data_IF_189338829137
#
_entry.id   IF_189338829137
#
_cell.length_a   1.000
_cell.length_b   1.000
_cell.length_c   1.000
_cell.angle_alpha   90.00
_cell.angle_beta   90.00
_cell.angle_gamma   90.00
#
_symmetry.space_group_name_H-M   'P 1'
#
loop_
_entity.id
_entity.type
_entity.pdbx_description
1 polymer ?
#
# COMPACT_ATOMS: atom_id res chain seq x y z
N UNK A 1 -17.09 -30.80 54.85
CA UNK A 1 -16.62 -29.02 53.71
C UNK A 1 -17.31 -27.87 54.33
N UNK A 2 -16.57 -26.89 54.43
CA UNK A 2 -17.32 -25.56 54.98
C UNK A 2 -17.89 -24.84 53.60
N UNK A 3 -19.21 -24.41 53.79
CA UNK A 3 -19.57 -23.50 52.46
C UNK A 3 -18.69 -22.62 51.82
N UNK A 4 -18.34 -22.48 52.58
CA UNK A 4 -16.49 -21.47 52.12
C UNK A 4 -15.86 -21.74 51.00
N UNK A 5 -15.44 -22.68 51.34
CA UNK A 5 -14.76 -23.89 50.61
C UNK A 5 -14.91 -24.33 48.91
N UNK A 6 -16.19 -24.71 49.42
CA UNK A 6 -17.57 -25.02 47.90
C UNK A 6 -17.50 -23.56 46.80
N UNK A 7 -17.70 -22.56 47.76
CA UNK A 7 -18.11 -21.09 47.06
C UNK A 7 -16.57 -21.08 46.59
N UNK A 8 -15.51 -21.28 47.24
CA UNK A 8 -14.55 -20.57 46.78
C UNK A 8 -14.06 -22.01 45.29
N UNK A 9 -14.33 -22.52 45.56
CA UNK A 9 -14.05 -24.04 44.28
C UNK A 9 -14.68 -23.83 42.90
N UNK A 10 -15.91 -23.08 43.41
CA UNK A 10 -17.04 -22.96 42.28
C UNK A 10 -16.10 -21.32 42.28
N UNK A 11 -15.92 -20.54 42.08
CA UNK A 11 -15.43 -19.29 41.77
C UNK A 11 -14.17 -19.44 40.86
N UNK A 12 -13.23 -20.01 41.73
CA UNK A 12 -12.36 -20.59 40.88
C UNK A 12 -12.57 -20.91 39.85
N UNK A 13 -13.09 -21.93 39.61
CA UNK A 13 -13.90 -22.94 38.31
C UNK A 13 -14.87 -22.04 37.20
N UNK A 14 -15.70 -21.39 37.92
CA UNK A 14 -15.96 -20.15 36.96
C UNK A 14 -14.96 -19.04 36.48
N UNK A 15 -14.03 -18.40 36.76
CA UNK A 15 -12.76 -17.99 36.63
C UNK A 15 -11.87 -18.44 35.71
N UNK A 16 -11.31 -19.89 35.91
CA UNK A 16 -10.55 -20.69 35.60
C UNK A 16 -11.23 -20.98 33.66
N UNK A 17 -12.27 -21.21 33.63
CA UNK A 17 -12.92 -21.47 32.52
C UNK A 17 -13.39 -20.24 31.39
N UNK A 18 -13.40 -19.48 32.20
CA UNK A 18 -13.52 -18.06 31.87
C UNK A 18 -11.62 -17.40 31.11
N UNK A 19 -11.35 -17.64 31.91
CA UNK A 19 -9.77 -17.25 31.88
C UNK A 19 -9.59 -18.11 30.02
N UNK A 20 -9.81 -19.53 29.99
CA UNK A 20 -9.67 -20.37 29.17
C UNK A 20 -10.18 -20.55 28.46
N UNK A 21 -11.61 -19.73 28.11
CA UNK A 21 -12.32 -19.72 26.81
C UNK A 21 -11.71 -17.81 25.98
N UNK A 22 -11.29 -17.31 27.29
CA UNK A 22 -11.05 -15.78 26.79
C UNK A 22 -9.40 -15.83 25.95
N UNK A 23 -8.89 -16.39 26.76
CA UNK A 23 -7.70 -17.80 25.66
C UNK A 23 -7.79 -17.78 24.56
N UNK A 24 -8.75 -18.88 24.54
CA UNK A 24 -8.81 -19.51 23.25
C UNK A 24 -9.68 -18.60 22.17
N UNK A 25 -10.95 -18.08 22.39
CA UNK A 25 -10.97 -16.97 21.90
C UNK A 25 -10.14 -15.94 21.35
N UNK A 26 -8.75 -15.56 21.92
CA UNK A 26 -8.16 -14.41 21.42
C UNK A 26 -7.52 -15.24 20.65
N UNK A 27 -6.93 -16.41 20.43
CA UNK A 27 -5.91 -17.07 19.45
C UNK A 27 -7.12 -16.93 18.46
N UNK A 28 -8.06 -17.80 18.26
CA UNK A 28 -9.10 -18.34 17.71
C UNK A 28 -9.49 -16.47 16.35
N UNK A 29 -9.39 -15.80 17.04
CA UNK A 29 -9.67 -14.61 16.09
C UNK A 29 -8.57 -14.12 15.78
N UNK A 30 -7.73 -13.96 16.57
CA UNK A 30 -6.31 -13.90 15.88
C UNK A 30 -5.60 -14.67 14.40
N UNK A 31 -5.60 -15.38 14.19
CA UNK A 31 -5.83 -16.56 13.41
C UNK A 31 -6.64 -16.11 12.44
N UNK A 32 -8.02 -15.93 12.80
CA UNK A 32 -9.12 -15.54 11.72
C UNK A 32 -8.36 -13.89 10.97
N UNK A 33 -8.15 -13.06 11.20
CA UNK A 33 -7.43 -12.31 11.43
C UNK A 33 -6.25 -12.21 10.71
N UNK A 34 -5.19 -13.23 11.01
CA UNK A 34 -3.87 -13.44 9.96
C UNK A 34 -4.52 -14.09 8.61
N UNK A 35 -5.52 -14.73 8.76
CA UNK A 35 -5.66 -15.83 7.41
C UNK A 35 -6.36 -14.84 6.82
N UNK A 36 -7.14 -13.35 6.50
CA UNK A 36 -7.50 -12.61 6.37
C UNK A 36 -6.65 -11.85 5.61
N UNK A 37 -5.68 -11.29 6.10
CA UNK A 37 -4.34 -10.51 6.12
C UNK A 37 -3.78 -11.30 4.78
N UNK A 38 -3.75 -12.41 5.31
CA UNK A 38 -2.64 -13.54 4.00
C UNK A 38 -3.71 -13.25 2.88
N UNK A 39 -4.75 -13.86 3.07
CA UNK A 39 -5.85 -13.83 2.01
C UNK A 39 -6.02 -12.59 1.03
N UNK A 40 -5.61 -11.58 1.30
CA UNK A 40 -6.09 -10.31 1.14
C UNK A 40 -5.57 -9.80 -0.54
N UNK A 41 -4.94 -10.58 -1.43
CA UNK A 41 -4.49 -10.08 -2.62
C UNK A 41 -4.98 -11.79 -3.45
N UNK A 42 -5.80 -12.92 -3.28
CA UNK A 42 -6.01 -13.73 -3.30
C UNK A 42 -7.21 -13.58 -4.56
N UNK A 43 -7.98 -12.32 -4.84
CA UNK A 43 -8.40 -12.10 -5.91
C UNK A 43 -7.46 -11.33 -6.90
N UNK A 44 -6.27 -10.64 -6.44
CA UNK A 44 -5.51 -9.86 -6.96
C UNK A 44 -4.64 -10.83 -7.81
N UNK A 45 -3.99 -12.27 -7.16
CA UNK A 45 -3.19 -12.68 -7.94
C UNK A 45 -4.17 -13.29 -9.21
N UNK A 46 -5.10 -13.56 -9.40
CA UNK A 46 -5.89 -14.62 -10.70
C UNK A 46 -5.17 -13.74 -11.71
N UNK A 47 -4.76 -12.11 -11.92
CA UNK A 47 -4.81 -11.10 -12.80
C UNK A 47 -3.08 -11.73 -13.44
N UNK A 48 -1.90 -12.76 -12.84
CA UNK A 48 -1.27 -12.57 -13.20
C UNK A 48 -0.57 -14.42 -13.72
N UNK A 49 0.22 -14.29 -14.45
CA UNK A 49 0.21 -15.61 -15.25
C UNK A 49 1.69 -15.96 -14.54
N UNK A 50 1.59 -17.10 -13.60
CA UNK A 50 2.62 -17.08 -12.60
C UNK A 50 2.79 -15.99 -11.42
N UNK A 51 3.63 -16.29 -11.08
CA UNK A 51 4.29 -15.61 -9.69
C UNK A 51 4.29 -15.94 -8.39
N UNK A 52 5.23 -15.38 -7.60
CA UNK A 52 5.06 -15.85 -6.31
C UNK A 52 4.42 -14.88 -5.11
N UNK A 53 3.47 -15.53 -4.43
CA UNK A 53 2.95 -15.00 -3.16
C UNK A 53 3.91 -15.03 -2.22
N UNK A 54 3.93 -14.10 -1.36
CA UNK A 54 4.72 -14.04 -0.04
C UNK A 54 4.26 -13.19 1.15
N UNK A 55 4.17 -14.34 2.04
CA UNK A 55 4.00 -13.13 3.32
C UNK A 55 4.73 -12.61 4.46
N UNK A 56 4.43 -10.98 4.28
CA UNK A 56 5.59 -10.24 4.75
C UNK A 56 5.32 -10.31 6.41
N UNK A 57 6.46 -9.82 7.52
CA UNK A 57 6.17 -9.99 8.47
C UNK A 57 4.73 -9.34 8.99
N UNK A 58 4.40 -8.07 8.34
CA UNK A 58 3.14 -7.69 8.69
C UNK A 58 1.70 -8.72 8.60
N UNK A 59 1.59 -9.44 7.80
CA UNK A 59 1.06 -10.64 7.71
C UNK A 59 0.18 -10.44 6.00
N UNK A 60 0.91 -9.14 5.60
CA UNK A 60 0.14 -8.96 4.19
C UNK A 60 0.73 -9.32 3.15
N UNK A 61 0.26 -10.01 2.11
CA UNK A 61 0.94 -10.67 0.81
C UNK A 61 1.55 -9.63 0.28
N UNK A 62 2.75 -10.19 -0.49
CA UNK A 62 3.28 -9.57 -1.31
C UNK A 62 3.10 -10.37 -2.67
N UNK A 63 2.98 -9.82 -3.99
CA UNK A 63 2.77 -10.82 -5.35
C UNK A 63 3.65 -10.15 -6.23
N UNK A 64 4.57 -11.15 -6.57
CA UNK A 64 5.39 -10.99 -8.08
C UNK A 64 4.95 -11.62 -9.04
N UNK A 65 4.69 -11.04 -10.20
CA UNK A 65 4.16 -12.14 -11.53
C UNK A 65 3.86 -11.38 -12.77
N UNK A 66 3.76 -12.08 -13.72
CA UNK A 66 3.71 -11.69 -15.08
C UNK A 66 2.23 -10.78 -15.56
N UNK A 67 2.29 -9.98 -15.83
CA UNK A 67 0.65 -9.24 -16.82
C UNK A 67 0.83 -8.96 -17.36
N UNK A 68 0.28 -9.27 -19.03
CA UNK A 68 0.30 -8.60 -20.29
C UNK A 68 1.52 -8.60 -20.94
N UNK A 69 2.62 -9.62 -20.32
CA UNK A 69 4.11 -9.55 -20.88
C UNK A 69 5.47 -9.16 -20.05
N UNK A 70 4.75 -8.48 -18.90
CA UNK A 70 5.65 -7.33 -18.17
C UNK A 70 5.15 -7.84 -17.00
N UNK A 71 6.71 -7.85 -15.92
CA UNK A 71 6.58 -8.15 -14.54
C UNK A 71 6.37 -7.35 -13.31
N UNK A 72 5.15 -7.42 -12.72
CA UNK A 72 4.74 -6.74 -11.89
C UNK A 72 5.52 -7.22 -10.72
N UNK A 73 5.54 -6.05 -9.43
CA UNK A 73 5.38 -6.52 -8.16
C UNK A 73 4.25 -5.56 -7.02
N UNK A 74 3.75 -6.48 -7.10
CA UNK A 74 2.53 -5.63 -6.16
C UNK A 74 2.45 -6.05 -4.44
N UNK A 75 3.09 -5.07 -3.32
CA UNK A 75 3.16 -4.72 -2.03
C UNK A 75 1.92 -4.29 -0.95
N UNK A 76 1.89 -4.95 -0.13
CA UNK A 76 0.62 -4.31 0.93
C UNK A 76 1.71 -3.50 2.12
N UNK A 77 1.56 -2.60 2.21
CA UNK A 77 2.26 -1.99 3.40
C UNK A 77 0.95 -1.15 4.24
N UNK A 78 0.81 -1.39 5.36
CA UNK A 78 0.21 -0.60 6.55
C UNK A 78 1.03 0.48 7.42
N UNK A 79 0.05 1.39 7.14
CA UNK A 79 0.36 2.74 8.21
C UNK A 79 0.15 2.94 8.90
N UNK A 80 0.46 2.14 10.38
CA UNK A 80 -0.11 2.35 11.69
C UNK A 80 0.62 3.23 12.69
N UNK A 81 2.05 3.60 12.36
CA UNK A 81 2.56 4.63 13.42
C UNK A 81 2.67 6.14 13.36
N UNK A 82 1.35 6.32 12.67
CA UNK A 82 0.73 7.96 12.97
C UNK A 82 -0.39 8.08 13.65
N UNK A 83 0.04 8.30 14.61
CA UNK A 83 -1.31 8.87 15.75
C UNK A 83 -2.28 9.57 15.00
N UNK A 84 -1.71 10.65 14.42
CA UNK A 84 -2.86 12.02 13.97
C UNK A 84 -3.66 11.32 13.33
N UNK A 85 -3.53 10.54 11.89
CA UNK A 85 -4.28 10.15 11.11
C UNK A 85 -5.01 8.77 11.03
N UNK A 86 -6.06 8.06 10.53
CA UNK A 86 -6.01 7.46 10.77
C UNK A 86 -5.33 6.15 10.07
N UNK A 87 -5.09 4.88 10.90
CA UNK A 87 -4.12 3.68 9.92
C UNK A 87 -4.60 3.66 8.58
N UNK A 88 -3.85 3.59 7.78
CA UNK A 88 -3.81 3.08 6.33
C UNK A 88 -3.22 1.84 5.88
N UNK A 89 -3.95 1.32 4.66
CA UNK A 89 -3.43 -0.12 4.42
C UNK A 89 -2.87 0.19 2.82
N UNK A 90 -1.73 0.94 2.33
CA UNK A 90 -1.49 0.90 0.77
C UNK A 90 -0.69 -0.10 0.26
N UNK A 91 -1.24 0.11 -1.06
CA UNK A 91 -1.07 -1.10 -2.28
C UNK A 91 0.17 0.14 -2.97
N UNK A 92 1.11 -0.67 -3.27
CA UNK A 92 2.42 -0.66 -4.01
C UNK A 92 2.23 -1.57 -4.73
N UNK A 93 1.63 -0.64 -6.06
CA UNK A 93 1.77 -1.19 -7.82
C UNK A 93 3.42 -0.94 -8.14
N UNK A 94 4.34 -1.86 -8.53
CA UNK A 94 5.27 -1.59 -8.69
C UNK A 94 6.00 -2.26 -10.27
N UNK A 95 5.79 -1.58 -11.27
CA UNK A 95 6.81 -1.91 -12.90
C UNK A 95 8.03 -1.65 -12.66
N UNK A 96 8.77 -2.83 -12.27
CA UNK A 96 10.62 -3.33 -11.84
C UNK A 96 11.12 -3.31 -13.10
N UNK A 97 11.08 -2.43 -13.99
CA UNK A 97 11.66 -2.47 -15.35
C UNK A 97 12.29 -1.48 -15.93
N UNK A 98 13.75 -1.17 -16.58
CA UNK A 98 14.78 -0.43 -16.54
C UNK A 98 13.28 0.63 -17.75
N UNK A 99 13.30 2.05 -17.22
CA UNK A 99 12.48 2.89 -18.04
C UNK A 99 13.79 3.90 -18.85
N UNK A 100 13.51 4.18 -20.25
CA UNK A 100 13.82 5.37 -21.16
C UNK A 100 13.87 6.77 -20.00
N UNK A 101 13.96 6.73 -19.00
CA UNK A 101 14.73 7.96 -18.34
C UNK A 101 15.96 8.43 -17.59
N UNK A 102 16.36 9.78 -17.75
CA UNK A 102 17.65 9.53 -16.56
C UNK A 102 17.57 10.38 -15.12
N UNK A 103 16.41 10.37 -14.90
CA UNK A 103 16.43 10.84 -13.56
C UNK A 103 15.07 10.14 -12.67
N UNK A 104 14.51 10.75 -12.07
CA UNK A 104 13.52 10.17 -10.83
C UNK A 104 12.23 11.35 -11.07
N UNK A 105 11.40 11.16 -11.53
CA UNK A 105 10.30 12.10 -10.99
C UNK A 105 9.15 11.15 -9.93
N UNK A 106 9.26 11.92 -8.55
CA UNK A 106 8.02 11.15 -8.00
C UNK A 106 7.25 12.57 -7.26
N UNK A 107 5.99 12.34 -7.95
CA UNK A 107 4.74 13.25 -7.33
C UNK A 107 4.36 12.62 -6.07
N UNK A 108 3.40 13.11 -4.97
CA UNK A 108 3.01 12.77 -3.92
C UNK A 108 2.11 13.81 -3.51
N UNK A 109 0.70 13.18 -3.29
CA UNK A 109 -0.29 14.07 -2.91
C UNK A 109 -0.12 14.26 -1.06
N UNK A 110 0.00 15.48 -1.02
CA UNK A 110 -0.25 15.67 0.82
C UNK A 110 1.03 14.61 1.53
N UNK A 111 2.17 14.86 1.06
CA UNK A 111 3.43 14.48 2.02
C UNK A 111 3.07 15.11 3.47
N UNK A 112 3.55 14.14 4.18
CA UNK A 112 3.79 14.60 5.67
C UNK A 112 5.82 14.17 6.28
N UNK A 113 6.18 13.47 5.49
CA UNK A 113 7.78 13.54 5.75
C UNK A 113 8.09 12.29 6.78
N UNK A 114 6.25 11.08 6.57
CA UNK A 114 6.33 9.74 7.56
C UNK A 114 5.64 8.45 6.98
N UNK A 115 6.16 8.70 5.81
CA UNK A 115 5.25 7.99 4.32
C UNK A 115 6.15 7.13 4.53
N UNK A 116 6.39 5.95 5.22
CA UNK A 116 7.51 4.18 5.50
C UNK A 116 7.34 3.93 4.23
N UNK A 117 6.56 4.02 3.43
CA UNK A 117 6.15 3.14 2.31
C UNK A 117 6.98 3.93 1.19
N UNK A 118 7.42 5.26 1.05
CA UNK A 118 7.86 6.31 0.07
C UNK A 118 9.71 6.40 0.29
N UNK A 119 10.00 6.45 -0.95
CA UNK A 119 11.28 7.46 -1.06
C UNK A 119 11.26 9.06 -0.53
N UNK A 120 9.99 9.62 -1.33
CA UNK A 120 9.76 10.84 -1.84
C UNK A 120 11.02 12.12 -1.11
N UNK A 121 10.60 11.93 0.08
CA UNK A 121 11.63 12.83 1.30
C UNK A 121 13.07 12.59 1.38
N UNK A 122 13.71 11.29 0.31
CA UNK A 122 15.28 11.37 0.54
C UNK A 122 15.41 11.72 -1.08
N UNK A 123 14.72 12.26 -2.03
CA UNK A 123 15.30 13.40 -3.12
C UNK A 123 15.46 14.10 -2.98
N UNK A 124 17.17 14.81 -3.05
CA UNK A 124 17.64 15.87 -3.12
C UNK A 124 16.76 17.40 -3.45
N UNK A 125 16.15 17.46 -4.42
CA UNK A 125 15.67 18.32 -5.34
C UNK A 125 14.34 18.48 -4.66
N UNK A 126 13.40 19.47 -4.30
CA UNK A 126 12.12 20.04 -4.73
C UNK A 126 11.36 20.74 -5.63
N UNK A 127 10.85 20.43 -6.06
CA UNK A 127 10.26 21.23 -7.38
C UNK A 127 9.34 22.13 -7.09
N UNK A 128 9.35 23.78 -8.01
CA UNK A 128 8.57 24.83 -8.01
C UNK A 128 7.37 24.01 -7.40
N UNK A 129 6.05 25.08 -6.82
CA UNK A 129 4.94 24.16 -7.11
C UNK A 129 4.10 24.85 -8.37
N UNK A 130 4.09 23.76 -9.28
CA UNK A 130 3.36 24.02 -10.37
C UNK A 130 1.83 23.83 -10.53
N UNK A 131 1.15 24.65 -10.84
CA UNK A 131 -0.82 24.69 -10.86
C UNK A 131 -1.00 24.13 -11.71
N UNK A 132 -0.38 23.41 -12.71
CA UNK A 132 -0.75 22.42 -13.83
C UNK A 132 -1.35 21.45 -12.78
N UNK A 133 0.01 20.51 -12.17
CA UNK A 133 -0.18 19.36 -11.36
C UNK A 133 -1.39 19.48 -10.45
N UNK A 134 -1.86 18.45 -9.36
CA UNK A 134 -3.10 18.03 -8.76
C UNK A 134 -2.99 19.22 -7.62
N UNK A 135 -3.31 19.65 -6.76
CA UNK A 135 -3.79 20.52 -6.13
C UNK A 135 -3.08 19.85 -4.87
N UNK A 136 -2.37 20.09 -3.49
CA UNK A 136 -1.58 19.94 -2.72
C UNK A 136 -0.34 18.61 -2.76
N UNK A 137 0.08 18.58 -4.36
CA UNK A 137 1.01 17.72 -4.43
C UNK A 137 2.42 18.54 -4.20
N UNK A 138 3.37 17.54 -3.97
CA UNK A 138 5.03 17.86 -4.29
C UNK A 138 5.67 17.32 -5.51
N UNK A 139 6.47 17.36 -5.85
CA UNK A 139 7.35 17.02 -7.16
C UNK A 139 8.56 17.36 -6.53
N UNK A 140 9.43 16.05 -6.53
CA UNK A 140 10.88 15.87 -6.11
C UNK A 140 11.49 15.02 -7.16
N UNK A 141 12.78 15.09 -7.11
CA UNK A 141 13.40 14.75 -8.07
C UNK A 141 15.09 14.20 -7.91
N UNK A 142 16.30 13.88 -8.52
CA UNK A 142 17.54 13.41 -8.23
C UNK A 142 18.07 14.76 -9.39
N UNK A 143 17.46 14.97 -10.30
CA UNK A 143 18.57 15.72 -11.74
C UNK A 143 17.18 16.72 -12.60
N UNK A 144 16.62 17.67 -12.04
CA UNK A 144 15.28 18.55 -12.76
C UNK A 144 15.55 18.94 -14.03
N UNK A 145 16.82 18.78 -14.73
CA UNK A 145 17.16 18.82 -16.50
C UNK A 145 16.62 17.29 -16.70
N UNK A 146 17.00 16.57 -16.22
CA UNK A 146 16.89 15.36 -16.80
C UNK A 146 15.82 14.55 -16.55
N UNK A 147 14.45 14.95 -16.48
CA UNK A 147 13.19 14.91 -16.33
C UNK A 147 12.54 14.71 -17.49
N UNK A 148 11.80 13.41 -17.93
CA UNK A 148 10.98 13.72 -18.93
C UNK A 148 10.05 14.93 -19.61
N UNK A 149 10.05 15.04 -20.86
CA UNK A 149 9.05 16.90 -21.29
C UNK A 149 7.68 16.60 -20.15
N UNK A 150 7.50 17.86 -19.89
CA UNK A 150 6.41 18.23 -18.98
C UNK A 150 5.24 17.81 -19.16
N UNK A 151 5.02 18.20 -20.49
CA UNK A 151 3.40 17.66 -20.79
C UNK A 151 3.00 15.93 -20.67
N UNK A 152 3.92 15.44 -21.01
CA UNK A 152 4.28 13.99 -20.47
C UNK A 152 3.93 13.29 -19.12
N UNK A 153 4.47 14.48 -18.19
CA UNK A 153 4.63 14.37 -16.84
C UNK A 153 3.18 14.77 -16.25
N UNK A 154 2.58 15.64 -16.70
CA UNK A 154 1.28 16.09 -16.62
C UNK A 154 0.21 15.14 -17.09
N UNK A 155 0.20 14.77 -17.81
CA UNK A 155 -0.51 13.72 -18.62
C UNK A 155 -0.93 12.26 -17.45
N UNK A 156 -0.02 11.84 -17.16
CA UNK A 156 0.26 10.88 -15.95
C UNK A 156 -0.22 11.45 -14.49
N UNK A 157 0.62 12.84 -14.15
CA UNK A 157 0.05 12.90 -12.63
C UNK A 157 -1.62 12.74 -12.88
N UNK A 158 -2.70 13.38 -13.65
CA UNK A 158 -3.89 13.47 -13.32
C UNK A 158 -4.27 11.69 -12.83
N UNK A 159 -3.87 10.69 -12.88
CA UNK A 159 -3.94 9.75 -11.86
C UNK A 159 -3.71 9.72 -10.19
N UNK A 160 -3.44 10.81 -10.08
CA UNK A 160 -3.65 11.47 -8.57
C UNK A 160 -4.57 12.57 -8.51
N UNK A 161 -5.51 12.89 -9.06
CA UNK A 161 -6.59 13.00 -8.93
C UNK A 161 -7.86 12.26 -8.75
N UNK A 162 -7.74 10.95 -8.78
CA UNK A 162 -8.27 10.42 -7.51
C UNK A 162 -7.82 10.11 -5.95
N UNK A 163 -9.06 9.97 -5.37
CA UNK A 163 -8.47 10.54 -4.16
C UNK A 163 -7.73 9.38 -3.55
N UNK A 164 -8.06 7.90 -3.99
CA UNK A 164 -6.99 6.78 -3.23
C UNK A 164 -5.43 7.06 -3.99
N UNK A 165 -5.07 7.50 -5.27
CA UNK A 165 -3.76 7.53 -5.63
C UNK A 165 -3.07 8.94 -4.44
N UNK A 166 -1.70 8.06 -3.71
CA UNK A 166 -1.39 8.76 -3.31
C UNK A 166 0.12 9.44 -3.49
N UNK A 167 0.94 8.61 -4.44
CA UNK A 167 1.98 8.85 -4.97
C UNK A 167 2.11 8.03 -6.45
N UNK A 168 2.67 9.09 -7.62
CA UNK A 168 3.28 8.08 -8.59
C UNK A 168 4.63 8.54 -8.70
N UNK A 169 5.59 7.71 -8.96
CA UNK A 169 6.74 7.75 -9.35
C UNK A 169 7.40 7.10 -10.73
N UNK A 170 7.92 7.69 -11.48
CA UNK A 170 9.05 7.59 -12.94
C UNK A 170 10.21 7.67 -12.22
N UNK A 171 11.18 6.59 -12.91
CA UNK A 171 12.62 6.58 -12.60
C UNK A 171 13.37 5.61 -13.28
N UNK A 172 14.67 5.51 -13.55
CA UNK A 172 15.37 4.36 -14.34
C UNK A 172 15.35 2.98 -14.04
N UNK A 173 14.80 2.95 -12.69
CA UNK A 173 14.62 1.60 -12.09
C UNK A 173 13.53 0.59 -12.64
N UNK A 174 12.35 1.68 -12.76
CA UNK A 174 11.40 1.26 -13.07
C UNK A 174 9.72 1.99 -12.52
N UNK A 175 8.35 1.88 -12.92
CA UNK A 175 7.55 3.29 -12.34
C UNK A 175 6.38 2.44 -11.21
N UNK A 176 5.79 3.47 -10.28
CA UNK A 176 5.32 3.19 -9.62
C UNK A 176 4.13 3.89 -9.06
N UNK A 177 2.92 2.87 -8.68
CA UNK A 177 1.82 3.76 -8.08
C UNK A 177 1.57 3.25 -6.46
N UNK A 178 1.02 4.12 -5.51
CA UNK A 178 0.51 4.08 -4.38
C UNK A 178 -0.52 4.26 -4.09
N UNK A 179 -1.12 3.22 -3.74
CA UNK A 179 -2.67 3.57 -3.76
C UNK A 179 -3.51 3.14 -2.78
N UNK A 180 -4.64 4.20 -1.95
CA UNK A 180 -5.14 3.67 -0.59
C UNK A 180 -6.07 2.55 -0.92
N UNK A 181 -6.19 1.04 -0.24
CA UNK A 181 -7.06 0.15 -0.25
C UNK A 181 -8.01 0.60 0.82
N UNK A 182 -7.63 0.44 1.90
CA UNK A 182 -8.55 0.25 3.00
C UNK A 182 -7.86 1.06 4.23
N UNK A 183 -8.84 2.04 4.71
CA UNK A 183 -8.38 2.72 6.06
C UNK A 183 -8.78 1.94 7.22
N UNK A 184 -8.43 2.28 8.35
CA UNK A 184 -9.02 1.16 9.76
C UNK A 184 -10.16 2.43 10.06
N UNK A 185 -11.28 1.78 10.61
CA UNK A 185 -12.34 1.79 11.17
C UNK A 185 -12.50 3.13 11.88
N UNK A 186 -12.90 4.40 11.52
CA UNK A 186 -12.97 5.40 12.48
C UNK A 186 -13.11 5.67 14.22
N UNK A 187 -14.40 4.94 14.11
CA UNK A 187 -15.10 4.26 15.32
C UNK A 187 -14.31 3.62 16.41
N UNK A 188 -13.86 2.77 15.74
CA UNK A 188 -12.79 1.84 16.33
C UNK A 188 -11.99 2.40 17.04
N UNK A 189 -11.03 2.86 15.61
CA UNK A 189 -10.09 3.80 16.28
C UNK A 189 -9.79 4.64 17.22
N UNK A 190 -11.17 5.39 16.85
CA UNK A 190 -10.84 6.39 18.50
C UNK A 190 -11.54 5.93 19.70
N UNK A 191 -12.28 5.00 19.67
CA UNK A 191 -12.42 4.70 20.55
C UNK A 191 -11.82 3.45 21.76
N UNK A 192 -10.52 2.66 20.91
CA UNK A 192 -10.25 1.24 21.15
C UNK A 192 -8.95 1.33 20.34
N UNK A 193 -8.38 2.47 19.76
CA UNK A 193 -7.07 2.41 18.93
C UNK A 193 -6.97 1.04 18.33
N UNK A 194 -8.02 0.60 17.77
CA UNK A 194 -8.12 -0.91 16.73
C UNK A 194 -7.70 -0.13 15.79
N UNK A 195 -6.94 -0.65 14.86
CA UNK A 195 -5.95 -0.26 13.68
C UNK A 195 -6.18 -1.48 12.52
N UNK A 196 -7.12 -2.45 13.07
CA UNK A 196 -7.70 -3.44 12.21
C UNK A 196 -7.97 -3.27 10.47
N UNK A 197 -7.34 -4.51 9.91
CA UNK A 197 -7.32 -3.07 8.67
C UNK A 197 -7.34 -5.19 7.90
N UNK A 198 -7.35 -5.03 6.36
CA UNK A 198 -7.53 -6.41 5.50
C UNK A 198 -8.70 -7.35 6.13
N UNK A 199 -10.17 -6.57 5.48
CA UNK A 199 -10.95 -7.12 6.11
C UNK A 199 -11.84 -7.96 5.55
N UNK A 200 -11.62 -7.54 4.19
CA UNK A 200 -11.80 -8.41 2.59
C UNK A 200 -11.02 -8.05 1.88
N UNK A 201 -11.13 -9.25 0.78
CA UNK A 201 -10.13 -9.24 -0.28
C UNK A 201 -9.92 -8.15 -1.54
N UNK A 202 -9.07 -7.39 -1.92
CA UNK A 202 -8.47 -6.68 -2.13
C UNK A 202 -9.37 -6.90 -4.15
N UNK A 203 -9.88 -6.57 -4.59
CA UNK A 203 -10.98 -6.91 -5.53
C UNK A 203 -9.97 -7.06 -6.97
N UNK A 204 -9.59 -7.69 -7.81
CA UNK A 204 -9.24 -7.57 -8.76
C UNK A 204 -9.26 -6.56 -10.00
N UNK A 205 -10.71 -6.50 -10.10
CA UNK A 205 -11.29 -5.48 -11.18
C UNK A 205 -10.63 -3.59 -10.06
N UNK A 206 -10.34 -3.58 -8.89
CA UNK A 206 -10.00 -2.58 -8.96
C UNK A 206 -7.98 -2.32 -9.07
N UNK A 207 -7.50 -3.41 -8.96
CA UNK A 207 -5.69 -3.51 -9.43
C UNK A 207 -5.79 -3.25 -10.69
N UNK A 208 -6.52 -4.29 -12.02
CA UNK A 208 -6.84 -4.23 -13.12
C UNK A 208 -6.22 -2.40 -14.11
N UNK A 209 -6.87 -1.61 -13.96
CA UNK A 209 -6.76 -0.42 -14.05
C UNK A 209 -5.40 0.28 -13.86
N UNK A 210 -5.02 -0.39 -12.21
CA UNK A 210 -3.20 0.07 -12.02
C UNK A 210 -2.44 -0.58 -13.00
N UNK A 211 -2.63 -1.48 -13.51
CA UNK A 211 -1.98 -2.69 -14.16
C UNK A 211 -1.74 -1.60 -15.56
N UNK A 212 -2.75 -1.95 -15.70
CA UNK A 212 -2.72 -1.56 -17.37
C UNK A 212 -2.65 0.42 -17.33
N UNK A 213 -2.42 1.00 -16.47
CA UNK A 213 -2.14 2.29 -16.25
C UNK A 213 -0.30 2.47 -16.58
N UNK A 214 -0.04 1.32 -15.84
CA UNK A 214 1.79 1.60 -16.07
C UNK A 214 2.05 0.86 -16.97
N UNK A 215 1.22 0.20 -17.58
CA UNK A 215 1.60 -0.68 -19.23
C UNK A 215 1.70 0.50 -20.12
N UNK A 216 0.70 1.20 -19.98
CA UNK A 216 0.38 2.91 -21.04
C UNK A 216 1.16 4.20 -20.94
N UNK A 217 1.50 3.77 -19.18
CA UNK A 217 2.81 4.90 -19.25
C UNK A 217 4.07 4.79 -19.76
N UNK A 218 4.07 3.07 -19.23
CA UNK A 218 5.72 2.50 -19.61
C UNK A 218 5.60 2.71 -21.44
N UNK A 219 4.67 2.67 -21.92
CA UNK A 219 4.91 2.63 -23.78
C UNK A 219 4.73 4.05 -24.18
N UNK A 220 4.02 5.03 -23.24
CA UNK A 220 4.40 6.51 -23.55
C UNK A 220 5.90 6.99 -23.63
N UNK A 221 6.64 6.23 -22.13
CA UNK A 221 7.73 6.87 -21.94
C UNK A 221 8.52 6.13 -23.10
N UNK A 222 8.64 5.08 -23.97
CA UNK A 222 8.79 4.45 -24.79
C UNK A 222 8.76 4.72 -25.78
N UNK A 223 8.12 5.78 -26.05
CA UNK A 223 8.11 6.40 -27.41
C UNK A 223 8.18 7.97 -27.45
N UNK A 224 9.04 7.90 -26.11
CA UNK A 224 9.77 9.74 -26.10
C UNK A 224 11.40 9.27 -26.01
N UNK A 225 11.83 8.56 -26.67
CA UNK A 225 13.33 8.27 -26.52
C UNK A 225 14.24 9.21 -26.28
N UNK A 226 13.93 10.47 -26.37
CA UNK A 226 15.27 11.91 -26.85
C UNK A 226 15.65 11.91 -25.16
N UNK A 227 15.10 11.38 -24.48
CA UNK A 227 16.23 11.49 -23.32
C UNK A 227 17.50 10.46 -23.32
N UNK A 228 17.86 9.76 -24.10
CA UNK A 228 18.84 9.06 -24.45
C UNK A 228 20.57 9.67 -24.58
N UNK A 229 20.54 10.62 -25.23
CA UNK A 229 21.81 11.37 -25.65
C UNK A 229 22.35 12.12 -24.06
#
# INVERSE_FOLDING_TARGET
MSITHLLLALAAAIAGTGFLYALTASIRDGRVRASRRAAFLDDVQCLFTGGLKKLQPDGFPRISGTYRGATFDIQLVPDTLNFRKLPSLWLLVSLPEPMPVKATFDLMMRPRGVEVFSRHAALPVQMAPDPAFPHDCTVRTDAPQLLPPRQLLLKHAAILDDPRAKELVISPKGLRIVWLTEEASRGSYLLFRDSEMGLQPFPAAAAKPLLDYLLDLRDDLLAHPETAS
#
